data_IF_843262958559
#
_entry.id   IF_843262958559
#
_cell.length_a   1.000
_cell.length_b   1.000
_cell.length_c   1.000
_cell.angle_alpha   90.00
_cell.angle_beta   90.00
_cell.angle_gamma   90.00
#
_symmetry.space_group_name_H-M   'P 1'
#
loop_
_entity.id
_entity.type
_entity.pdbx_description
1 polymer ?
#
# COMPACT_ATOMS: atom_id res chain seq x y z
N UNK A 1 -0.16 14.48 -18.81
CA UNK A 1 0.30 14.92 -17.52
C UNK A 1 -0.15 14.58 -16.19
N UNK A 2 0.78 14.05 -15.20
CA UNK A 2 0.27 13.21 -14.26
C UNK A 2 -0.65 14.01 -13.21
N UNK A 3 -1.71 13.62 -13.10
CA UNK A 3 -2.78 14.27 -12.39
C UNK A 3 -2.62 14.99 -11.33
N UNK A 4 -1.34 14.49 -9.97
CA UNK A 4 -0.63 14.94 -9.26
C UNK A 4 0.08 16.31 -9.50
N UNK A 5 0.42 16.65 -10.64
CA UNK A 5 1.34 17.81 -11.21
C UNK A 5 1.06 19.17 -10.26
N UNK A 6 -0.20 19.17 -11.01
CA UNK A 6 -1.21 20.42 -10.62
C UNK A 6 -1.38 20.72 -9.70
N UNK A 7 -1.25 19.82 -8.01
CA UNK A 7 -1.63 20.27 -6.95
C UNK A 7 0.01 20.55 -6.67
N UNK A 8 0.91 20.44 -6.75
CA UNK A 8 2.33 20.57 -6.40
C UNK A 8 2.59 21.82 -6.70
N UNK A 9 3.03 22.93 -6.08
CA UNK A 9 3.97 24.11 -6.03
C UNK A 9 4.90 24.01 -6.69
N UNK A 10 5.37 25.18 -7.77
CA UNK A 10 6.36 25.29 -8.59
C UNK A 10 7.00 26.10 -8.73
N UNK A 11 8.04 26.43 -9.05
CA UNK A 11 9.00 27.83 -8.80
C UNK A 11 8.06 28.58 -9.76
N UNK A 12 8.70 30.20 -9.82
CA UNK A 12 9.84 30.55 -8.19
C UNK A 12 8.87 30.65 -7.14
N UNK A 13 7.29 30.93 -6.97
CA UNK A 13 6.34 31.32 -6.03
C UNK A 13 6.22 30.15 -4.89
N UNK A 14 6.39 29.06 -5.43
CA UNK A 14 5.92 28.27 -4.31
C UNK A 14 4.75 28.30 -3.66
N UNK A 15 4.00 28.37 -4.54
CA UNK A 15 1.89 28.75 -3.44
C UNK A 15 1.12 27.79 -3.93
N UNK A 16 0.64 27.56 -2.49
CA UNK A 16 -0.49 26.36 -3.23
C UNK A 16 -1.83 26.82 -3.15
N UNK A 17 -2.45 26.61 -4.58
CA UNK A 17 -4.06 27.25 -4.93
C UNK A 17 -4.78 26.45 -4.16
N UNK A 18 -5.13 26.83 -2.43
CA UNK A 18 -5.97 26.10 -1.61
C UNK A 18 -7.42 26.27 -2.43
N UNK A 19 -8.03 27.49 -2.71
CA UNK A 19 -9.41 27.30 -3.72
C UNK A 19 -9.33 26.71 -4.69
N UNK A 20 -8.62 25.96 -5.09
CA UNK A 20 -8.72 24.81 -6.65
C UNK A 20 -8.89 23.48 -6.03
N UNK A 21 -7.74 23.18 -4.75
CA UNK A 21 -8.11 22.39 -4.13
C UNK A 21 -9.28 22.09 -3.69
N UNK A 22 -10.04 23.12 -2.71
CA UNK A 22 -11.55 22.66 -2.25
C UNK A 22 -12.40 22.80 -3.27
N UNK A 23 -12.55 23.29 -4.15
CA UNK A 23 -13.37 22.87 -5.34
C UNK A 23 -13.15 21.58 -5.86
N UNK A 24 -12.29 20.55 -6.13
CA UNK A 24 -12.01 19.66 -6.81
C UNK A 24 -12.49 18.54 -6.11
N UNK A 25 -12.27 18.70 -4.80
CA UNK A 25 -11.88 17.54 -3.43
C UNK A 25 -13.36 17.39 -2.88
N UNK A 26 -14.23 16.69 -2.48
CA UNK A 26 -15.34 16.80 -1.18
C UNK A 26 -14.14 16.10 -0.20
N UNK A 27 -13.65 15.20 -0.40
CA UNK A 27 -12.77 14.27 1.13
C UNK A 27 -12.46 15.59 1.21
N UNK A 28 -11.84 16.62 0.81
CA UNK A 28 -10.82 18.06 1.88
C UNK A 28 -11.81 18.45 2.68
N UNK A 29 -12.94 18.71 1.79
CA UNK A 29 -14.13 19.28 2.88
C UNK A 29 -14.48 18.53 4.16
N UNK A 30 -14.20 17.16 3.80
CA UNK A 30 -14.98 16.77 5.30
C UNK A 30 -13.63 16.63 6.51
N UNK A 31 -12.64 16.83 6.11
CA UNK A 31 -11.25 17.39 7.07
C UNK A 31 -11.96 18.95 8.00
N UNK A 32 -12.49 19.46 7.60
CA UNK A 32 -13.21 20.96 7.85
C UNK A 32 -14.14 20.25 8.97
N UNK A 33 -13.51 21.41 10.42
CA UNK A 33 -14.28 20.50 11.71
C UNK A 33 -14.03 19.14 12.00
N UNK A 34 -12.99 18.46 11.78
CA UNK A 34 -12.62 17.51 12.55
C UNK A 34 -11.82 17.16 13.21
N UNK A 35 -11.90 17.41 14.72
CA UNK A 35 -11.44 17.92 15.88
C UNK A 35 -10.56 16.73 15.82
N UNK A 36 -9.38 17.36 16.77
CA UNK A 36 -8.08 16.44 17.05
C UNK A 36 -7.73 17.00 18.49
N UNK A 37 -6.70 15.94 18.92
CA UNK A 37 -6.08 16.00 20.54
C UNK A 37 -5.23 17.23 20.90
N UNK A 38 -6.29 18.32 21.18
CA UNK A 38 -5.53 19.95 21.71
C UNK A 38 -4.38 19.68 22.39
N UNK A 39 -4.09 18.55 22.70
CA UNK A 39 -2.49 18.93 23.48
C UNK A 39 -1.82 18.46 22.21
N UNK A 40 -1.40 17.60 21.20
CA UNK A 40 -0.72 17.49 20.03
C UNK A 40 -1.25 18.38 18.60
N UNK A 41 -1.97 18.90 18.95
CA UNK A 41 -2.86 19.72 17.86
C UNK A 41 -3.55 20.94 18.21
N UNK A 42 -3.06 22.10 18.78
CA UNK A 42 -3.26 22.87 19.38
C UNK A 42 -3.46 23.65 17.99
N UNK A 43 -3.46 23.43 16.81
CA UNK A 43 -3.32 24.55 15.59
C UNK A 43 -4.78 24.13 15.32
N UNK A 44 -5.73 23.53 15.39
CA UNK A 44 -7.39 23.36 15.66
C UNK A 44 -7.91 22.06 14.31
N UNK A 45 -8.39 21.86 13.91
CA UNK A 45 -8.84 21.06 12.94
C UNK A 45 -7.75 20.47 12.20
N UNK A 46 -8.20 19.22 11.23
CA UNK A 46 -7.40 18.20 10.88
C UNK A 46 -7.38 19.08 9.54
N UNK A 47 -7.87 19.87 8.75
CA UNK A 47 -8.11 20.82 7.25
C UNK A 47 -6.78 22.01 7.82
N UNK A 48 -7.34 22.66 8.82
CA UNK A 48 -6.12 23.45 9.07
C UNK A 48 -4.58 22.63 9.54
N UNK A 49 -4.32 22.08 10.22
CA UNK A 49 -3.10 20.88 10.54
C UNK A 49 -2.95 20.76 9.03
N UNK A 50 -3.58 20.02 7.85
CA UNK A 50 -2.75 19.58 6.41
C UNK A 50 -2.30 20.89 5.89
N UNK A 51 -3.18 22.22 5.73
CA UNK A 51 -2.48 23.10 5.10
C UNK A 51 -1.36 23.55 6.04
N UNK A 52 -0.74 23.71 7.05
CA UNK A 52 0.05 23.99 7.89
C UNK A 52 1.48 23.17 7.21
N UNK A 53 0.85 21.65 7.16
CA UNK A 53 2.23 20.89 6.90
C UNK A 53 2.39 21.06 5.44
N UNK A 54 1.36 21.50 4.66
CA UNK A 54 1.93 21.72 3.22
C UNK A 54 2.79 22.84 3.00
N UNK A 55 2.39 23.55 4.11
CA UNK A 55 3.14 25.10 3.60
C UNK A 55 4.46 24.74 4.71
N UNK A 56 4.36 24.11 5.64
CA UNK A 56 5.76 23.70 6.17
C UNK A 56 6.52 23.45 5.11
N UNK A 57 6.40 21.95 4.46
CA UNK A 57 6.69 21.08 3.45
C UNK A 57 7.51 21.88 1.89
N UNK A 58 6.81 22.46 1.32
CA UNK A 58 6.80 24.03 0.60
C UNK A 58 8.25 24.85 1.20
N UNK A 59 8.17 25.11 2.38
CA UNK A 59 8.97 26.18 2.98
C UNK A 59 10.32 25.01 2.91
N UNK A 60 10.34 23.87 3.56
CA UNK A 60 11.75 23.17 3.33
C UNK A 60 12.63 23.17 2.16
N UNK A 61 14.18 23.81 2.05
CA UNK A 61 14.96 24.22 1.02
C UNK A 61 15.34 22.12 0.66
N UNK A 62 14.85 21.62 1.44
CA UNK A 62 15.58 19.82 1.53
C UNK A 62 14.41 19.25 -0.48
N UNK A 63 13.43 19.46 0.32
CA UNK A 63 12.17 18.86 -0.71
C UNK A 63 12.38 20.04 -1.74
N UNK A 64 12.40 21.55 -2.02
CA UNK A 64 12.77 22.10 -3.32
C UNK A 64 13.68 21.67 -4.02
N UNK A 65 14.48 21.20 -3.32
CA UNK A 65 16.23 20.18 -4.30
C UNK A 65 15.68 18.94 -4.67
N UNK A 66 14.67 18.09 -4.35
CA UNK A 66 14.37 17.07 -4.72
C UNK A 66 13.85 17.05 -6.30
N UNK A 67 14.11 16.13 -7.17
CA UNK A 67 13.66 16.06 -8.35
C UNK A 67 11.59 16.22 -8.46
N UNK A 68 11.72 16.36 -9.56
CA UNK A 68 10.01 17.25 -10.18
C UNK A 68 9.26 15.82 -9.59
N UNK A 69 9.01 14.78 -9.76
CA UNK A 69 8.52 13.96 -9.73
C UNK A 69 8.28 13.50 -7.88
N UNK A 70 9.52 13.12 -7.13
CA UNK A 70 9.54 12.81 -6.05
C UNK A 70 8.96 14.47 -5.04
N UNK A 71 9.15 15.67 -5.45
CA UNK A 71 8.41 16.80 -5.05
C UNK A 71 6.80 16.68 -5.07
N UNK A 72 6.66 16.43 -5.95
CA UNK A 72 4.81 15.36 -6.37
C UNK A 72 4.47 14.77 -5.65
N UNK A 73 5.49 13.45 -5.27
CA UNK A 73 4.94 12.30 -4.49
C UNK A 73 4.86 12.92 -3.22
N UNK A 74 5.54 13.71 -2.69
CA UNK A 74 5.88 13.72 -1.19
C UNK A 74 4.97 14.81 -0.76
N UNK A 75 5.03 15.82 -1.44
CA UNK A 75 3.47 17.19 -1.48
C UNK A 75 1.98 16.62 -1.36
N UNK A 76 1.92 15.38 -2.46
CA UNK A 76 0.64 14.86 -2.65
C UNK A 76 0.49 13.83 -1.62
N UNK A 77 1.74 13.41 -0.90
CA UNK A 77 1.54 12.88 0.56
C UNK A 77 0.98 13.75 1.47
N UNK A 78 1.46 14.45 1.99
CA UNK A 78 1.13 15.87 2.48
C UNK A 78 -0.39 16.08 2.97
N UNK A 79 -0.49 16.19 1.49
CA UNK A 79 -2.68 16.72 1.43
C UNK A 79 -3.32 15.37 2.10
N UNK A 80 -2.54 14.16 1.74
CA UNK A 80 -2.86 13.00 1.76
C UNK A 80 -2.98 12.38 2.82
N UNK A 81 -2.43 12.90 4.19
CA UNK A 81 -1.89 11.68 5.14
C UNK A 81 -2.56 11.94 6.32
N UNK A 82 -3.63 12.73 6.12
CA UNK A 82 -4.67 13.19 7.46
C UNK A 82 -5.88 12.84 6.85
N UNK A 83 -6.21 12.47 5.48
CA UNK A 83 -7.69 12.64 4.92
C UNK A 83 -8.50 11.60 5.35
N UNK A 84 -7.78 10.52 6.27
CA UNK A 84 -8.71 9.31 6.98
C UNK A 84 -9.58 9.97 7.96
N UNK A 85 -8.85 10.77 8.96
CA UNK A 85 -9.37 11.17 10.51
C UNK A 85 -10.63 11.35 9.93
N UNK A 86 -11.24 12.11 9.34
CA UNK A 86 -12.89 11.82 9.70
C UNK A 86 -13.56 10.55 9.84
N UNK A 87 -13.51 10.04 9.55
CA UNK A 87 -14.03 8.56 9.55
C UNK A 87 -13.26 7.63 10.28
N UNK A 88 -12.08 7.83 10.64
CA UNK A 88 -11.17 7.11 12.25
C UNK A 88 -11.41 7.80 13.53
N UNK A 89 -11.75 9.31 13.67
CA UNK A 89 -12.07 9.86 14.73
C UNK A 89 -13.23 9.64 15.65
N UNK A 90 -12.84 9.52 17.08
CA UNK A 90 -13.38 9.15 17.75
C UNK A 90 -13.30 9.64 18.95
N UNK A 91 -13.81 10.07 20.12
CA UNK A 91 -13.81 10.26 21.56
C UNK A 91 -13.83 9.17 22.43
N UNK A 92 -12.91 8.82 22.77
CA UNK A 92 -12.49 8.12 23.55
C UNK A 92 -11.83 8.25 25.43
N UNK A 93 -12.82 8.09 26.37
CA UNK A 93 -12.09 8.65 27.68
C UNK A 93 -11.72 10.20 27.78
N UNK A 94 -12.73 10.70 26.92
CA UNK A 94 -12.19 12.57 27.01
C UNK A 94 -11.67 12.79 26.53
N UNK A 95 -10.93 11.72 25.12
CA UNK A 95 -9.62 12.50 24.74
C UNK A 95 -9.84 12.03 22.92
N UNK A 96 -9.55 12.66 22.44
CA UNK A 96 -9.73 12.57 20.66
C UNK A 96 -9.04 11.78 19.99
N UNK A 97 -9.56 10.43 19.34
CA UNK A 97 -8.20 9.29 19.07
C UNK A 97 -9.01 9.22 17.61
N UNK A 98 -8.07 9.00 16.86
CA UNK A 98 -8.13 8.73 15.32
C UNK A 98 -7.25 7.05 14.54
N UNK A 99 -7.51 5.91 15.69
CA UNK A 99 -6.64 5.56 15.44
C UNK A 99 -7.14 4.36 13.77
N UNK A 100 -6.11 3.82 13.35
CA UNK A 100 -6.07 3.42 12.14
C UNK A 100 -6.06 4.28 10.76
N UNK A 101 -6.10 5.52 11.01
CA UNK A 101 -6.09 6.09 9.89
C UNK A 101 -5.08 6.47 9.24
N UNK A 102 -3.75 6.07 9.65
CA UNK A 102 -2.68 5.87 8.34
C UNK A 102 -2.81 4.84 7.67
N UNK A 103 -3.70 3.71 8.03
CA UNK A 103 -3.92 2.17 7.32
C UNK A 103 -5.17 2.15 6.56
N UNK A 104 -6.36 3.34 7.10
CA UNK A 104 -7.18 3.66 6.21
C UNK A 104 -7.05 4.47 5.42
N UNK A 105 -6.38 5.58 5.77
CA UNK A 105 -5.63 6.85 4.53
C UNK A 105 -5.29 6.02 3.22
N UNK A 106 -4.41 4.74 3.98
CA UNK A 106 -3.31 4.49 2.55
C UNK A 106 -4.17 4.01 1.49
N UNK A 107 -5.54 2.86 1.41
CA UNK A 107 -6.50 2.72 1.17
C UNK A 107 -7.71 3.27 0.21
N UNK A 108 -7.76 4.60 0.76
CA UNK A 108 -8.75 5.76 0.58
C UNK A 108 -7.92 6.66 -0.79
N UNK A 109 -6.12 7.16 -0.20
CA UNK A 109 -5.56 7.25 -1.04
C UNK A 109 -5.34 6.65 -2.21
N UNK A 110 -4.91 5.16 -2.20
CA UNK A 110 -5.04 4.79 -3.64
C UNK A 110 -6.32 4.75 -4.31
N UNK A 111 -7.32 4.80 -3.85
CA UNK A 111 -8.54 4.78 -4.58
C UNK A 111 -9.07 5.93 -5.10
N UNK A 112 -8.75 7.76 -4.39
CA UNK A 112 -8.66 8.52 -4.93
C UNK A 112 -7.62 8.65 -6.36
N UNK A 113 -6.07 8.40 -6.19
CA UNK A 113 -5.22 8.65 -7.06
C UNK A 113 -5.45 7.52 -8.20
N UNK A 114 -5.90 6.41 -8.08
CA UNK A 114 -6.09 5.51 -9.19
C UNK A 114 -7.24 6.38 -10.02
N UNK A 115 -8.50 6.30 -9.52
CA UNK A 115 -9.81 7.50 -9.98
C UNK A 115 -8.98 8.75 -10.37
N UNK A 116 -8.27 9.46 -10.38
CA UNK A 116 -6.85 10.49 -11.11
C UNK A 116 -6.51 10.11 -12.30
N UNK A 117 -5.89 8.25 -12.46
CA UNK A 117 -5.17 8.01 -13.17
C UNK A 117 -4.07 8.27 -12.94
N UNK A 118 -3.55 8.16 -11.52
CA UNK A 118 -2.35 8.44 -10.96
C UNK A 118 -0.94 7.43 -11.48
N UNK A 119 -0.11 7.98 -12.39
CA UNK A 119 0.88 6.22 -12.43
C UNK A 119 1.05 5.53 -11.31
N UNK A 120 1.30 4.10 -11.88
CA UNK A 120 1.44 3.10 -10.46
C UNK A 120 2.22 3.05 -9.54
N UNK A 121 3.31 3.47 -9.79
CA UNK A 121 4.67 3.27 -8.96
C UNK A 121 4.72 5.03 -8.10
N UNK A 122 4.16 6.08 -9.00
CA UNK A 122 4.05 7.13 -7.89
C UNK A 122 2.88 7.06 -6.86
N UNK A 123 1.63 6.56 -7.25
CA UNK A 123 0.35 6.10 -6.48
C UNK A 123 0.77 5.21 -4.81
N UNK A 124 1.65 4.00 -5.28
CA UNK A 124 2.41 3.58 -4.30
C UNK A 124 3.04 4.17 -3.62
N UNK A 125 3.95 4.85 -3.89
CA UNK A 125 4.76 5.57 -2.93
C UNK A 125 3.93 6.48 -2.30
N UNK A 126 3.65 7.13 -2.80
CA UNK A 126 2.12 8.12 -2.14
C UNK A 126 1.74 6.91 -0.92
N UNK A 127 1.07 6.04 -1.37
CA UNK A 127 -0.24 5.18 -0.14
C UNK A 127 0.92 4.72 0.83
N UNK A 128 2.36 4.34 0.41
CA UNK A 128 3.74 3.90 1.69
C UNK A 128 3.72 5.18 2.31
N UNK A 129 4.08 6.11 2.01
CA UNK A 129 4.27 7.53 2.56
C UNK A 129 3.15 7.74 3.47
N UNK A 130 1.62 7.88 3.13
CA UNK A 130 0.43 8.03 3.99
C UNK A 130 0.40 6.70 4.91
N UNK A 131 0.74 5.49 4.94
CA UNK A 131 0.73 4.64 5.79
C UNK A 131 1.71 4.57 6.75
N UNK A 132 3.30 5.60 6.52
CA UNK A 132 3.85 5.13 7.84
C UNK A 132 4.42 6.28 8.05
N UNK A 133 3.80 7.91 7.59
CA UNK A 133 3.91 9.00 7.97
C UNK A 133 4.11 9.14 9.99
N UNK A 134 3.50 8.54 10.71
CA UNK A 134 3.70 8.62 12.03
C UNK A 134 5.05 7.63 12.41
N UNK A 135 5.46 6.82 11.55
CA UNK A 135 6.39 5.44 12.24
C UNK A 135 7.75 6.44 12.32
N UNK A 136 8.08 8.08 11.72
CA UNK A 136 9.30 8.15 12.36
C UNK A 136 9.59 8.76 14.21
N UNK A 137 8.00 8.92 14.47
CA UNK A 137 7.74 9.37 15.75
C UNK A 137 8.30 8.66 16.82
N UNK A 138 8.20 7.33 16.36
CA UNK A 138 8.10 6.50 17.25
C UNK A 138 8.69 4.58 17.79
N UNK A 139 9.01 4.77 16.04
CA UNK A 139 10.08 3.78 15.59
C UNK A 139 11.07 3.96 16.41
N UNK A 140 12.13 4.70 16.79
CA UNK A 140 13.39 4.17 17.15
C UNK A 140 13.37 3.73 18.70
N UNK A 141 11.57 3.90 19.56
CA UNK A 141 12.18 3.47 21.20
C UNK A 141 11.20 1.98 20.83
N UNK A 142 11.08 1.44 19.60
CA UNK A 142 10.80 0.13 19.54
C UNK A 142 11.48 -0.95 19.88
N UNK A 143 11.22 -2.10 20.55
CA UNK A 143 12.84 -3.04 20.13
C UNK A 143 12.57 -3.80 18.90
N UNK A 144 12.20 -3.82 18.08
CA UNK A 144 11.93 -4.44 16.79
C UNK A 144 11.91 -2.77 15.90
N UNK A 145 12.69 -2.24 15.99
CA UNK A 145 13.00 -0.56 15.41
C UNK A 145 13.88 -1.19 14.26
N UNK A 146 14.44 -1.76 13.87
CA UNK A 146 15.64 -2.20 13.07
C UNK A 146 14.87 -3.07 11.59
N UNK A 147 13.64 -3.77 12.14
CA UNK A 147 12.96 -4.46 11.37
C UNK A 147 11.65 -3.60 10.50
N UNK A 148 11.24 -2.71 11.22
CA UNK A 148 10.40 -1.81 11.03
C UNK A 148 10.94 -1.00 10.39
N UNK A 149 12.20 -0.70 10.01
CA UNK A 149 12.87 0.05 8.88
C UNK A 149 12.94 -0.43 7.96
N UNK A 150 13.53 -2.03 7.74
CA UNK A 150 13.93 -2.65 6.64
C UNK A 150 12.15 -3.20 6.09
N UNK A 151 11.02 -3.09 6.55
CA UNK A 151 9.87 -3.66 6.33
C UNK A 151 9.57 -2.31 5.92
N UNK A 152 9.81 -0.84 6.55
CA UNK A 152 9.45 0.12 5.23
C UNK A 152 10.11 0.65 4.05
N UNK A 153 11.43 0.31 4.23
CA UNK A 153 12.50 0.76 3.52
C UNK A 153 11.90 -0.18 1.93
N UNK A 154 11.02 -1.28 2.17
CA UNK A 154 10.83 -2.15 0.99
C UNK A 154 9.42 -1.64 0.37
N UNK A 155 8.90 -0.47 1.12
CA UNK A 155 7.42 -0.46 0.24
C UNK A 155 7.75 1.50 0.24
N UNK A 156 8.08 1.66 1.16
CA UNK A 156 8.71 3.59 1.14
C UNK A 156 10.22 4.03 0.83
N UNK A 157 10.09 4.89 0.40
CA UNK A 157 11.49 5.76 0.72
C UNK A 157 11.66 6.69 1.74
N UNK A 158 12.50 6.38 2.49
CA UNK A 158 13.14 6.64 3.73
C UNK A 158 13.28 7.75 3.83
N UNK A 159 13.87 8.62 2.93
CA UNK A 159 14.14 9.70 2.84
C UNK A 159 13.34 10.95 2.79
N UNK A 160 11.65 10.42 1.56
CA UNK A 160 11.09 10.88 1.23
C UNK A 160 9.95 10.91 2.62
N UNK A 161 10.04 9.55 3.67
CA UNK A 161 9.04 9.51 4.75
C UNK A 161 9.59 10.52 5.75
N UNK A 162 10.72 10.64 5.70
CA UNK A 162 11.44 11.72 6.87
C UNK A 162 10.92 13.17 6.61
N UNK A 163 11.06 13.53 5.40
CA UNK A 163 10.63 14.88 4.70
C UNK A 163 9.12 15.11 5.35
N UNK A 164 8.75 14.24 4.66
CA UNK A 164 7.20 14.44 5.03
C UNK A 164 6.53 14.69 6.54
N UNK A 165 7.18 13.76 7.49
CA UNK A 165 7.41 13.63 9.09
C UNK A 165 7.86 14.74 9.61
N UNK A 166 8.87 15.60 9.02
CA UNK A 166 9.47 16.86 9.49
C UNK A 166 8.57 17.85 9.30
N UNK A 167 7.97 17.94 7.81
CA UNK A 167 6.94 18.43 7.53
C UNK A 167 5.87 18.77 8.25
N UNK A 168 5.34 17.47 8.97
CA UNK A 168 4.02 17.31 10.06
C UNK A 168 4.17 17.85 11.24
N UNK A 169 5.30 17.37 11.70
CA UNK A 169 5.54 18.29 13.32
C UNK A 169 5.77 19.70 12.99
N UNK A 170 6.67 20.48 11.73
CA UNK A 170 6.17 21.74 11.31
C UNK A 170 5.01 22.84 11.48
N UNK A 171 4.11 21.85 11.20
CA UNK A 171 2.59 22.30 10.63
C UNK A 171 2.19 21.96 11.87
N UNK A 172 2.77 21.92 13.35
CA UNK A 172 2.16 21.08 14.17
C UNK A 172 1.80 22.58 15.16
N UNK A 173 1.39 22.98 16.09
CA UNK A 173 1.32 23.60 17.54
C UNK A 173 0.98 22.85 18.32
N UNK A 174 2.48 22.01 19.07
CA UNK A 174 2.53 21.14 20.28
C UNK A 174 3.51 21.64 21.02
N UNK A 175 3.35 20.85 22.43
CA UNK A 175 5.10 21.48 23.58
C UNK A 175 5.81 20.64 22.90
N UNK A 176 6.03 19.52 22.30
CA UNK A 176 6.99 18.22 22.23
C UNK A 176 7.52 18.14 20.63
N UNK A 177 7.48 19.28 19.97
CA UNK A 177 7.60 19.40 18.68
C UNK A 177 9.23 19.54 18.52
N UNK A 178 10.02 20.25 19.68
CA UNK A 178 11.75 19.70 19.26
C UNK A 178 12.20 17.65 19.46
N UNK A 179 11.51 18.09 20.16
CA UNK A 179 11.69 16.42 21.04
C UNK A 179 11.21 15.14 19.77
N UNK A 180 9.85 15.76 18.76
CA UNK A 180 9.11 14.83 17.93
C UNK A 180 10.16 15.03 16.71
N UNK A 181 10.92 16.01 16.20
CA UNK A 181 12.08 16.53 15.27
C UNK A 181 13.27 15.86 15.26
N UNK A 182 13.82 15.45 16.89
CA UNK A 182 14.76 15.19 17.14
C UNK A 182 14.27 13.51 16.56
N UNK A 183 13.21 13.09 17.18
CA UNK A 183 13.16 11.75 16.84
C UNK A 183 13.13 11.22 14.90
N UNK A 184 12.57 12.37 14.16
CA UNK A 184 13.16 12.10 12.75
C UNK A 184 14.38 12.10 12.76
N UNK A 185 15.26 12.86 13.13
CA UNK A 185 16.61 12.86 12.80
C UNK A 185 17.37 11.71 13.57
N UNK A 186 17.36 10.90 14.46
CA UNK A 186 17.47 9.62 14.90
C UNK A 186 17.04 8.73 13.84
N UNK A 187 16.17 8.55 13.05
CA UNK A 187 15.49 8.34 11.77
C UNK A 187 16.38 8.10 11.04
N UNK A 188 16.78 9.74 10.67
CA UNK A 188 17.09 9.65 9.15
C UNK A 188 18.79 8.83 9.78
N UNK A 189 19.14 9.29 10.66
CA UNK A 189 20.59 8.79 10.95
C UNK A 189 20.56 6.84 10.82
N UNK A 190 19.68 6.28 11.34
CA UNK A 190 19.05 4.86 12.02
C UNK A 190 19.10 4.62 10.59
N UNK A 191 18.09 5.09 9.55
CA UNK A 191 17.81 4.56 8.50
C UNK A 191 19.36 4.74 7.48
N UNK A 192 20.46 5.33 7.28
CA UNK A 192 21.71 5.91 6.66
C UNK A 192 22.59 4.50 7.08
N UNK A 193 22.17 4.25 8.62
CA UNK A 193 23.49 3.36 9.15
C UNK A 193 23.06 1.98 8.89
N UNK A 194 21.99 1.59 8.57
CA UNK A 194 21.21 0.08 7.52
C UNK A 194 21.14 0.18 6.60
N UNK A 195 21.87 1.26 6.12
CA UNK A 195 21.75 1.16 4.17
C UNK A 195 20.68 1.19 4.04
N UNK A 196 19.42 1.66 3.82
CA UNK A 196 18.14 1.63 3.53
C UNK A 196 17.12 3.37 3.21
N UNK A 197 18.55 4.19 3.48
CA UNK A 197 17.53 5.52 3.84
C UNK A 197 17.31 6.09 2.28
N UNK A 198 17.85 6.10 1.33
CA UNK A 198 17.27 6.28 -0.12
C UNK A 198 16.84 5.21 -0.95
N UNK A 199 17.09 4.03 -0.62
CA UNK A 199 17.11 3.08 -1.27
C UNK A 199 16.36 1.55 0.03
N UNK A 200 15.92 0.49 -0.83
CA UNK A 200 15.45 -0.74 -0.08
C UNK A 200 16.64 -0.93 0.67
N UNK A 201 16.02 -1.40 1.74
CA UNK A 201 17.37 -2.77 2.09
C UNK A 201 17.89 -4.14 1.33
N UNK A 202 18.78 -4.49 0.85
CA UNK A 202 18.95 -5.42 0.20
C UNK A 202 19.47 -6.81 0.84
N UNK A 203 18.46 -7.64 0.59
CA UNK A 203 18.30 -9.20 1.13
C UNK A 203 19.25 -9.86 -0.23
N UNK A 204 20.07 -10.71 0.69
CA UNK A 204 20.86 -12.15 -0.20
C UNK A 204 19.79 -12.57 -1.23
N UNK A 205 18.82 -13.06 -1.64
CA UNK A 205 17.75 -13.13 -2.31
C UNK A 205 16.37 -12.45 -1.79
N UNK A 206 15.32 -12.55 -2.99
CA UNK A 206 13.84 -12.59 -2.83
C UNK A 206 13.43 -13.67 -2.07
N UNK A 207 13.77 -14.82 -1.92
CA UNK A 207 13.23 -15.71 -0.64
C UNK A 207 14.16 -15.46 0.75
N UNK A 208 14.98 -15.42 0.52
CA UNK A 208 15.34 -14.81 2.25
C UNK A 208 14.93 -13.25 2.61
N UNK A 209 14.56 -12.19 1.77
CA UNK A 209 14.17 -11.53 2.28
C UNK A 209 12.43 -11.79 2.83
N UNK A 210 11.68 -12.72 1.86
CA UNK A 210 10.16 -12.97 2.15
C UNK A 210 10.73 -13.63 3.53
N UNK A 211 10.90 -14.76 3.78
CA UNK A 211 11.73 -15.70 4.94
C UNK A 211 11.87 -14.82 6.22
N UNK A 212 12.90 -13.38 6.16
CA UNK A 212 13.32 -12.68 7.05
C UNK A 212 11.83 -12.09 8.06
N UNK A 213 10.92 -11.48 6.51
CA UNK A 213 10.19 -10.93 7.47
C UNK A 213 8.39 -11.59 7.59
N UNK A 214 8.99 -13.29 7.63
CA UNK A 214 8.02 -14.67 7.73
C UNK A 214 7.75 -14.74 9.26
N UNK A 215 9.64 -14.60 10.11
CA UNK A 215 10.04 -15.30 10.87
C UNK A 215 10.38 -14.06 11.46
N UNK A 216 10.09 -14.02 13.05
CA UNK A 216 10.52 -13.23 14.12
C UNK A 216 11.70 -12.96 14.42
N UNK A 217 12.61 -13.61 14.15
CA UNK A 217 14.09 -13.88 15.27
C UNK A 217 15.48 -14.11 14.27
N UNK A 218 15.27 -13.86 12.49
CA UNK A 218 15.95 -14.02 11.50
C UNK A 218 17.20 -13.01 10.96
N UNK A 219 17.91 -13.48 11.21
CA UNK A 219 19.41 -12.64 10.68
C UNK A 219 19.03 -11.91 9.41
N UNK A 220 18.82 -10.66 9.52
CA UNK A 220 18.75 -10.30 7.89
C UNK A 220 19.47 -10.74 6.82
N UNK A 221 20.67 -10.74 7.31
CA UNK A 221 21.72 -11.24 6.34
C UNK A 221 21.93 -12.66 5.87
N UNK A 222 21.22 -13.37 6.97
CA UNK A 222 20.74 -15.02 6.42
C UNK A 222 20.49 -15.26 4.78
N UNK A 223 20.89 -15.93 3.99
CA UNK A 223 20.93 -16.90 3.16
C UNK A 223 19.74 -18.33 2.86
N UNK A 224 18.74 -17.90 2.93
CA UNK A 224 17.53 -18.66 2.97
C UNK A 224 17.79 -19.95 1.97
N UNK A 225 17.69 -21.19 2.55
CA UNK A 225 17.59 -22.72 1.41
C UNK A 225 16.34 -22.69 0.30
N UNK A 226 17.04 -22.93 -0.60
CA UNK A 226 15.93 -22.93 -1.60
C UNK A 226 15.47 -24.46 -1.79
N UNK A 227 14.36 -24.78 -0.90
CA UNK A 227 13.97 -26.10 -1.69
C UNK A 227 12.29 -26.26 -1.80
N UNK A 228 12.35 -25.49 -2.62
CA UNK A 228 10.94 -25.55 -3.23
C UNK A 228 10.57 -26.73 -4.50
N UNK A 229 8.94 -27.34 -4.14
CA UNK A 229 9.02 -28.60 -4.38
C UNK A 229 7.94 -28.45 -5.74
N UNK A 230 7.00 -27.22 -5.27
CA UNK A 230 6.16 -26.76 -6.77
C UNK A 230 5.84 -24.81 -6.80
N UNK A 231 5.65 -24.64 -8.08
CA UNK A 231 5.24 -22.82 -7.93
C UNK A 231 3.92 -22.89 -7.74
N UNK A 232 3.50 -22.12 -6.76
CA UNK A 232 2.11 -21.88 -6.74
C UNK A 232 1.90 -20.54 -7.62
N UNK A 233 1.23 -19.88 -8.17
CA UNK A 233 1.09 -18.51 -9.40
C UNK A 233 -0.50 -18.07 -8.28
N UNK A 234 -0.37 -17.06 -7.84
CA UNK A 234 -1.27 -16.34 -6.65
C UNK A 234 -1.44 -15.19 -7.19
N UNK A 235 -3.18 -15.13 -8.39
CA UNK A 235 -3.53 -14.05 -9.25
C UNK A 235 -3.86 -12.89 -7.56
N UNK A 236 -3.95 -11.55 -7.88
CA UNK A 236 -4.66 -11.08 -6.85
C UNK A 236 -5.07 -9.58 -7.86
N UNK A 237 -6.05 -8.82 -7.34
CA UNK A 237 -6.97 -7.49 -8.26
C UNK A 237 -8.27 -7.83 -8.47
N UNK A 238 -8.35 -6.63 -8.71
CA UNK A 238 -10.25 -6.44 -8.75
C UNK A 238 -11.19 -7.68 -9.92
N UNK A 239 -12.43 -7.61 -9.45
CA UNK A 239 -12.61 -8.25 -10.53
C UNK A 239 -12.53 -7.16 -12.32
N UNK A 240 -12.87 -7.78 -13.07
CA UNK A 240 -12.28 -7.23 -14.52
C UNK A 240 -11.23 -6.61 -14.88
N UNK A 241 -9.94 -6.88 -13.74
CA UNK A 241 -8.64 -6.25 -13.94
C UNK A 241 -8.04 -7.03 -15.10
N UNK A 242 -8.35 -8.01 -15.61
CA UNK A 242 -7.77 -8.63 -16.76
C UNK A 242 -7.05 -9.98 -16.43
N UNK A 243 -7.27 -10.69 -14.89
CA UNK A 243 -6.46 -11.90 -14.34
C UNK A 243 -6.68 -12.83 -15.30
N UNK A 244 -7.92 -13.63 -15.57
CA UNK A 244 -8.02 -14.87 -16.35
C UNK A 244 -7.13 -14.40 -18.22
N UNK A 245 -7.26 -13.39 -18.26
CA UNK A 245 -6.53 -12.95 -19.88
C UNK A 245 -5.31 -13.34 -19.31
N UNK A 246 -4.48 -13.13 -18.63
CA UNK A 246 -3.07 -12.89 -18.13
C UNK A 246 -2.99 -14.35 -17.72
N UNK A 247 -3.52 -15.10 -16.84
CA UNK A 247 -3.47 -17.01 -16.72
C UNK A 247 -3.75 -17.25 -18.35
N UNK A 248 -3.88 -17.06 -19.16
CA UNK A 248 -4.75 -17.81 -20.28
C UNK A 248 -3.16 -17.32 -21.52
N UNK A 249 -2.66 -16.27 -21.55
CA UNK A 249 -1.63 -15.84 -22.49
C UNK A 249 -0.40 -16.45 -21.44
N UNK A 250 -0.17 -16.57 -20.16
CA UNK A 250 0.97 -17.01 -19.68
C UNK A 250 1.19 -18.47 -19.39
N UNK A 251 0.69 -18.54 -18.85
CA UNK A 251 0.00 -20.32 -17.83
C UNK A 251 -0.55 -21.27 -18.63
N UNK A 252 -1.33 -21.03 -19.95
CA UNK A 252 -2.26 -22.02 -20.58
C UNK A 252 -2.42 -23.11 -20.00
N UNK A 253 -1.51 -24.19 -19.70
CA UNK A 253 -1.65 -25.21 -19.66
C UNK A 253 -1.44 -25.61 -17.56
N UNK A 254 -1.44 -24.88 -17.36
CA UNK A 254 -1.37 -24.87 -15.71
C UNK A 254 -2.53 -25.24 -15.13
N UNK A 255 -2.90 -26.23 -13.98
CA UNK A 255 -3.94 -25.97 -13.92
C UNK A 255 -4.62 -24.82 -12.68
N UNK A 256 -5.87 -24.77 -12.73
CA UNK A 256 -6.21 -23.42 -11.90
C UNK A 256 -7.45 -23.82 -11.05
N UNK A 257 -7.19 -23.27 -9.71
CA UNK A 257 -7.87 -23.75 -8.72
C UNK A 257 -9.10 -22.18 -8.93
N UNK A 258 -9.88 -21.49 -9.39
CA UNK A 258 -10.99 -20.49 -9.67
C UNK A 258 -11.48 -20.46 -8.55
N UNK A 259 -12.08 -19.68 -7.55
CA UNK A 259 -12.99 -19.71 -6.45
C UNK A 259 -14.38 -19.65 -7.54
N UNK A 260 -14.72 -18.64 -8.76
CA UNK A 260 -15.43 -18.25 -9.41
C UNK A 260 -16.02 -20.15 -10.09
N UNK A 261 -15.40 -21.08 -10.19
CA UNK A 261 -15.63 -21.95 -11.04
C UNK A 261 -16.07 -22.85 -9.90
N UNK A 262 -15.51 -22.88 -8.58
CA UNK A 262 -15.99 -23.86 -7.77
C UNK A 262 -17.36 -23.53 -6.87
N UNK A 263 -18.04 -22.05 -7.23
CA UNK A 263 -19.39 -21.52 -7.10
C UNK A 263 -20.43 -22.03 -7.89
N UNK A 264 -19.87 -22.00 -8.79
CA UNK A 264 -21.16 -22.38 -9.96
C UNK A 264 -20.90 -23.80 -9.43
N UNK A 265 -19.55 -25.05 -9.67
CA UNK A 265 -20.17 -26.52 -9.31
C UNK A 265 -20.95 -26.94 -7.88
N UNK A 266 -20.55 -25.79 -7.01
CA UNK A 266 -21.52 -25.92 -5.78
C UNK A 266 -22.96 -25.38 -5.95
N UNK A 267 -23.31 -24.51 -6.83
CA UNK A 267 -24.65 -24.07 -6.88
C UNK A 267 -24.67 -23.63 -5.78
N UNK A 268 -23.21 -22.23 -5.54
CA UNK A 268 -23.40 -21.00 -4.47
C UNK A 268 -23.30 -19.91 -5.36
N UNK A 269 -24.54 -19.11 -4.45
CA UNK A 269 -24.39 -17.40 -5.29
C UNK A 269 -23.61 -16.52 -4.20
N UNK A 270 -22.99 -15.63 -5.44
CA UNK A 270 -22.10 -15.01 -4.67
C UNK A 270 -22.38 -14.04 -3.29
N UNK A 271 -23.16 -14.63 -2.58
CA UNK A 271 -23.90 -13.88 -1.84
C UNK A 271 -24.21 -15.16 -0.52
N UNK A 272 -23.84 -16.33 -0.94
CA UNK A 272 -24.19 -17.51 -0.20
C UNK A 272 -22.76 -17.46 0.50
N UNK A 273 -22.83 -19.12 1.31
CA UNK A 273 -21.69 -19.21 1.59
C UNK A 273 -20.32 -19.56 1.28
N UNK A 274 -19.86 -18.72 1.42
CA UNK A 274 -18.38 -18.59 0.72
C UNK A 274 -17.25 -19.76 1.21
N UNK A 275 -17.66 -19.84 2.97
CA UNK A 275 -16.86 -20.88 3.48
C UNK A 275 -16.81 -21.99 2.69
N UNK A 276 -17.77 -22.53 2.39
CA UNK A 276 -17.61 -23.85 1.71
C UNK A 276 -17.13 -23.85 0.51
N UNK A 277 -16.98 -22.60 -0.77
CA UNK A 277 -16.27 -22.33 -1.66
C UNK A 277 -14.83 -22.54 -1.15
N UNK A 278 -14.66 -21.42 -0.10
CA UNK A 278 -12.81 -21.91 0.15
C UNK A 278 -12.19 -22.70 0.45
N UNK A 279 -13.15 -23.78 1.65
CA UNK A 279 -13.12 -25.06 2.33
C UNK A 279 -12.68 -25.15 0.92
N UNK A 280 -13.55 -26.07 0.01
CA UNK A 280 -13.29 -26.76 -1.34
C UNK A 280 -12.06 -26.22 -2.01
N UNK A 281 -12.14 -24.76 -2.43
CA UNK A 281 -10.44 -24.70 -2.81
C UNK A 281 -9.38 -24.93 -2.13
N UNK A 282 -9.15 -25.12 -0.32
CA UNK A 282 -8.13 -25.27 0.12
C UNK A 282 -7.69 -26.73 -0.07
N UNK A 283 -8.58 -27.18 0.19
CA UNK A 283 -8.60 -28.71 -0.36
C UNK A 283 -8.20 -29.61 -1.81
N UNK A 284 -8.79 -28.56 -2.48
CA UNK A 284 -7.85 -28.95 -3.77
C UNK A 284 -6.41 -28.15 -4.15
N UNK A 285 -6.17 -27.07 -3.44
CA UNK A 285 -5.09 -26.70 -3.64
C UNK A 285 -3.99 -27.66 -2.70
N UNK A 286 -4.12 -28.27 -1.64
CA UNK A 286 -4.09 -29.47 -0.94
C UNK A 286 -3.21 -30.80 -1.07
N UNK A 287 -4.58 -31.21 -2.51
CA UNK A 287 -3.73 -32.35 -3.42
C UNK A 287 -2.63 -31.58 -4.92
N UNK A 288 -3.06 -30.83 -5.16
CA UNK A 288 -1.67 -30.33 -5.81
C UNK A 288 -0.55 -30.30 -5.06
N UNK A 289 -0.41 -29.36 -3.76
CA UNK A 289 0.80 -29.36 -2.93
C UNK A 289 1.52 -30.64 -2.70
N UNK A 290 0.41 -31.16 -2.11
CA UNK A 290 0.76 -32.93 -2.22
C UNK A 290 1.28 -33.91 -3.05
N UNK A 291 1.17 -33.52 -4.15
CA UNK A 291 1.55 -34.04 -5.48
C UNK A 291 2.56 -33.83 -5.88
N UNK A 292 3.07 -32.63 -5.67
CA UNK A 292 4.17 -31.32 -6.00
C UNK A 292 3.77 -30.88 -7.52
N UNK A 293 2.86 -30.57 -8.02
CA UNK A 293 2.04 -30.24 -8.94
C UNK A 293 1.57 -28.67 -8.50
N UNK A 294 2.53 -27.91 -9.97
CA UNK A 294 1.91 -26.31 -9.91
C UNK A 294 1.03 -26.09 -10.80
N UNK A 295 0.40 -25.07 -9.80
CA UNK A 295 -1.21 -24.43 -10.17
C UNK A 295 -1.19 -22.93 -9.74
N UNK A 296 -2.05 -22.76 -10.85
CA UNK A 296 -2.91 -21.24 -10.47
C UNK A 296 -3.79 -20.95 -9.17
N UNK A 297 -3.66 -20.43 -8.36
CA UNK A 297 -5.00 -19.50 -7.30
C UNK A 297 -5.52 -18.67 -7.89
N UNK A 298 -6.36 -18.74 -8.43
CA UNK A 298 -7.18 -17.78 -8.86
C UNK A 298 -8.47 -16.56 -8.04
N UNK A 299 -8.20 -15.72 -7.71
CA UNK A 299 -9.34 -15.25 -6.97
C UNK A 299 -8.87 -13.99 -6.93
N UNK A 300 -9.43 -13.09 -6.05
CA UNK A 300 -9.49 -11.16 -6.03
C UNK A 300 -7.91 -11.29 -5.36
N UNK A 301 -8.10 -11.48 -4.16
CA UNK A 301 -7.06 -11.80 -3.02
C UNK A 301 -6.58 -10.01 -2.64
N UNK A 302 -7.56 -8.88 -2.66
CA UNK A 302 -7.50 -7.83 -2.24
C UNK A 302 -6.44 -7.18 -1.40
N UNK A 303 -6.60 -8.23 0.05
CA UNK A 303 -6.69 -7.68 1.78
C UNK A 303 -5.04 -8.76 1.93
N UNK A 304 -3.92 -8.00 2.13
CA UNK A 304 -2.65 -8.31 2.67
C UNK A 304 -3.05 -9.56 3.95
N UNK A 305 -4.32 -9.87 4.68
CA UNK A 305 -4.48 -11.02 5.48
C UNK A 305 -4.56 -12.21 4.70
N UNK A 306 -5.97 -11.93 4.01
CA UNK A 306 -6.18 -12.83 2.95
C UNK A 306 -4.82 -13.36 1.85
N UNK A 307 -4.45 -13.15 1.27
CA UNK A 307 -3.14 -13.49 0.93
C UNK A 307 -2.06 -14.10 1.89
N UNK A 308 -1.75 -13.70 2.99
CA UNK A 308 -0.74 -13.77 3.89
C UNK A 308 -1.37 -15.34 4.24
N UNK A 309 -2.72 -15.59 4.75
CA UNK A 309 -2.86 -16.68 5.64
C UNK A 309 -3.04 -17.99 4.17
N UNK A 310 -3.17 -17.47 2.40
CA UNK A 310 -3.27 -18.87 1.44
C UNK A 310 -1.53 -18.62 1.49
N UNK A 311 -0.43 -17.23 1.36
CA UNK A 311 0.78 -18.08 1.19
C UNK A 311 1.59 -19.30 2.11
N UNK A 312 1.01 -18.73 3.39
CA UNK A 312 1.50 -19.64 4.72
C UNK A 312 0.86 -21.09 4.27
N UNK A 313 -0.21 -21.28 4.00
CA UNK A 313 -0.73 -22.83 3.52
C UNK A 313 -0.03 -23.49 2.72
N UNK A 314 0.31 -22.13 1.35
CA UNK A 314 1.29 -22.73 0.03
C UNK A 314 2.64 -23.22 0.68
N UNK A 315 3.25 -22.43 1.51
CA UNK A 315 4.95 -22.19 2.28
C UNK A 315 4.74 -23.68 3.02
N UNK A 316 3.90 -23.76 3.71
CA UNK A 316 4.02 -25.30 4.49
C UNK A 316 4.21 -26.21 4.03
N UNK A 317 3.58 -26.17 2.66
CA UNK A 317 4.06 -27.12 1.51
C UNK A 317 5.66 -27.69 0.82
N UNK A 318 6.05 -26.64 0.73
CA UNK A 318 7.22 -25.98 0.56
C UNK A 318 7.19 -25.33 -0.99
N UNK A 319 6.01 -24.60 -1.43
CA UNK A 319 5.36 -24.09 -2.46
C UNK A 319 6.65 -22.92 -2.56
N UNK A 320 7.31 -22.70 -3.40
CA UNK A 320 7.07 -21.29 -4.08
C UNK A 320 6.17 -20.33 -4.67
N UNK A 321 6.15 -19.35 -3.50
CA UNK A 321 4.77 -18.62 -4.15
C UNK A 321 5.16 -17.25 -4.77
N UNK A 322 4.32 -17.36 -5.90
CA UNK A 322 4.67 -15.90 -6.99
C UNK A 322 3.35 -15.20 -6.68
N UNK A 323 3.21 -14.24 -6.21
CA UNK A 323 1.96 -13.69 -6.16
C UNK A 323 1.87 -12.22 -7.89
N UNK A 324 0.58 -12.44 -8.95
CA UNK A 324 0.41 -11.71 -9.73
C UNK A 324 -0.43 -10.89 -9.81
N UNK A 325 0.08 -9.64 -9.52
CA UNK A 325 -1.08 -8.56 -9.43
C UNK A 325 -1.55 -7.73 -10.64
N UNK A 326 -2.70 -7.94 -11.28
CA UNK A 326 -3.36 -7.47 -11.86
C UNK A 326 -4.31 -6.07 -12.01
N UNK A 327 -3.75 -5.19 -12.47
CA UNK A 327 -4.96 -3.86 -12.42
C UNK A 327 -5.05 -3.08 -13.70
N UNK A 328 -6.19 -2.65 -13.82
CA UNK A 328 -7.04 -1.89 -15.18
C UNK A 328 -7.08 -0.28 -14.63
N UNK A 329 -6.58 0.39 -15.78
CA UNK A 329 -7.08 1.87 -15.29
C UNK A 329 -8.53 1.71 -14.91
N UNK A 330 -9.21 2.80 -14.73
CA UNK A 330 -10.73 3.09 -14.22
C UNK A 330 -11.64 2.73 -15.49
N UNK A 331 -11.53 3.28 -16.89
CA UNK A 331 -12.08 3.24 -18.03
C UNK A 331 -12.27 1.61 -18.40
N UNK A 332 -10.89 1.29 -18.24
CA UNK A 332 -10.65 -0.18 -18.63
C UNK A 332 -11.20 -1.26 -17.80
N UNK A 333 -11.21 -1.11 -16.74
CA UNK A 333 -12.03 -1.81 -15.47
C UNK A 333 -13.39 -2.02 -15.93
N UNK A 334 -14.06 -0.88 -16.01
CA UNK A 334 -15.53 -0.54 -16.43
C UNK A 334 -16.17 -1.35 -17.45
N UNK A 335 -15.16 -0.97 -18.58
CA UNK A 335 -15.31 -1.49 -19.69
C UNK A 335 -15.15 -3.10 -19.56
N UNK A 336 -14.60 -3.82 -19.43
CA UNK A 336 -14.12 -5.31 -19.12
C UNK A 336 -15.37 -5.60 -18.14
N UNK A 337 -15.28 -4.75 -17.34
CA UNK A 337 -16.61 -5.44 -15.97
C UNK A 337 -17.84 -5.61 -16.45
N UNK A 338 -18.06 -4.47 -17.64
CA UNK A 338 -19.50 -4.78 -18.19
C UNK A 338 -19.81 -5.98 -19.16
N UNK A 339 -18.29 -6.22 -19.95
CA UNK A 339 -18.47 -7.24 -21.00
C UNK A 339 -18.20 -8.47 -20.83
N UNK A 340 -18.42 -8.89 -19.01
CA UNK A 340 -18.37 -10.28 -18.50
C UNK A 340 -19.99 -10.91 -18.43
N UNK A 341 -19.62 -12.13 -18.84
CA UNK A 341 -21.08 -13.31 -18.98
C UNK A 341 -21.80 -12.25 -17.72
N UNK A 342 -20.99 -12.11 -16.47
CA UNK A 342 -21.40 -12.15 -14.85
C UNK A 342 -21.06 -11.18 -14.71
N UNK A 343 -21.21 -9.56 -14.88
CA UNK A 343 -20.81 -8.17 -14.70
C UNK A 343 -21.16 -8.31 -13.10
N UNK A 344 -19.78 -7.71 -12.34
CA UNK A 344 -19.74 -7.68 -10.94
C UNK A 344 -20.58 -6.20 -10.93
N UNK A 345 -21.54 -6.61 -9.79
CA UNK A 345 -22.06 -4.64 -9.41
C UNK A 345 -21.38 -3.57 -8.91
N UNK A 346 -21.14 -2.32 -9.05
CA UNK A 346 -20.21 -1.64 -9.20
C UNK A 346 -20.07 -1.14 -7.21
N UNK A 347 -21.46 -1.33 -6.92
CA UNK A 347 -20.98 -1.31 -5.56
C UNK A 347 -20.46 -2.56 -4.65
N UNK A 348 -20.61 -3.78 -5.27
CA UNK A 348 -19.70 -4.77 -4.63
C UNK A 348 -18.03 -4.18 -5.06
N UNK A 349 -17.60 -3.65 -6.30
CA UNK A 349 -16.57 -3.50 -6.87
C UNK A 349 -16.06 -2.59 -5.37
N UNK A 350 -16.80 -1.64 -5.42
CA UNK A 350 -16.28 -0.05 -3.89
C UNK A 350 -16.37 -0.64 -2.64
N UNK A 351 -16.93 -1.65 -2.18
CA UNK A 351 -16.33 -2.70 -1.19
C UNK A 351 -15.46 -3.69 -0.96
N UNK A 352 -15.14 -4.06 -2.48
CA UNK A 352 -13.61 -4.49 -2.70
C UNK A 352 -12.39 -3.78 -2.30
N UNK A 353 -12.57 -2.25 -2.73
CA UNK A 353 -11.96 -1.65 -2.88
C UNK A 353 -11.65 -0.35 -1.60
N UNK A 354 -13.08 -0.69 -0.35
CA UNK A 354 -12.46 -0.72 0.61
C UNK A 354 -11.67 -1.10 1.64
N UNK A 355 -10.94 -2.42 1.05
CA UNK A 355 -9.63 -3.21 1.76
C UNK A 355 -8.66 -3.55 0.80
N UNK A 356 -8.66 -2.43 -0.06
CA UNK A 356 -7.88 -2.85 -1.11
C UNK A 356 -5.96 -2.46 -0.89
N UNK A 357 -5.65 -3.51 -0.99
CA UNK A 357 -4.03 -3.46 -0.60
C UNK A 357 -3.38 -4.41 -1.79
N UNK A 358 -2.57 -3.30 -2.19
CA UNK A 358 -1.34 -4.14 -3.30
C UNK A 358 -0.47 -4.89 -2.56
N UNK A 359 -0.26 -5.93 -3.68
CA UNK A 359 0.99 -6.82 -2.71
C UNK A 359 2.24 -5.81 -2.70
N UNK A 360 3.34 -6.36 -1.74
CA UNK A 360 4.48 -6.18 -2.16
C UNK A 360 5.45 -6.96 -1.75
N UNK A 361 6.56 -6.65 -2.48
CA UNK A 361 7.91 -7.88 -1.87
C UNK A 361 8.44 -8.36 -0.80
N UNK A 362 7.66 -7.77 0.28
CA UNK A 362 7.67 -9.05 1.26
C UNK A 362 6.52 -9.86 1.66
N UNK A 363 5.31 -9.68 0.73
CA UNK A 363 4.36 -11.04 1.03
C UNK A 363 4.47 -12.29 0.22
N UNK A 364 5.26 -12.69 -0.41
CA UNK A 364 5.70 -13.76 -1.02
C UNK A 364 7.33 -13.69 -1.54
N UNK A 365 7.53 -15.08 -1.87
CA UNK A 365 9.02 -15.31 -2.72
C UNK A 365 8.84 -14.14 -3.73
N UNK A 366 8.29 -14.10 -4.96
CA UNK A 366 8.35 -13.24 -5.59
C UNK A 366 6.62 -12.37 -6.08
N UNK A 367 6.88 -10.97 -6.92
CA UNK A 367 5.76 -10.45 -6.63
C UNK A 367 6.12 -9.29 -7.89
N UNK A 368 5.24 -9.45 -9.06
CA UNK A 368 4.72 -9.01 -9.80
C UNK A 368 3.44 -8.30 -10.55
N UNK A 369 3.62 -6.76 -10.83
CA UNK A 369 2.78 -5.78 -11.05
C UNK A 369 2.36 -5.79 -12.87
N UNK A 370 0.93 -5.92 -12.97
CA UNK A 370 1.10 -5.94 -14.16
C UNK A 370 -0.67 -4.76 -14.51
N UNK A 371 0.00 -3.60 -15.29
CA UNK A 371 -0.94 -2.65 -15.25
C UNK A 371 -1.39 -2.50 -16.70
N UNK A 372 -2.50 -2.64 -16.78
CA UNK A 372 -3.40 -2.03 -18.52
C UNK A 372 -2.59 -3.34 -19.32
N UNK A 373 -2.05 -4.10 -18.29
CA UNK A 373 -1.49 -5.61 -19.32
C UNK A 373 0.06 -5.41 -19.80
N UNK A 374 0.99 -4.59 -19.30
CA UNK A 374 2.30 -4.01 -19.02
C UNK A 374 2.91 -4.41 -17.72
N UNK A 375 4.13 -5.41 -17.58
CA UNK A 375 4.66 -5.32 -16.34
C UNK A 375 5.30 -3.62 -15.89
N UNK A 376 5.13 -4.02 -14.69
CA UNK A 376 5.54 -2.00 -13.77
C UNK A 376 5.96 -2.83 -12.62
N UNK A 377 7.24 -1.59 -11.91
CA UNK A 377 7.48 -2.22 -11.00
C UNK A 377 7.06 -0.94 -9.53
N UNK A 378 7.51 -0.85 -8.29
CA UNK A 378 6.89 0.10 -7.61
C UNK A 378 8.29 0.72 -7.30
N UNK A 379 8.71 2.14 -7.17
CA UNK A 379 9.48 3.27 -7.67
C UNK A 379 10.20 2.88 -5.99
N UNK A 380 10.24 2.18 -4.94
CA UNK A 380 11.55 1.50 -3.95
C UNK A 380 12.67 0.82 -5.14
N UNK A 381 11.64 -0.23 -5.89
CA UNK A 381 12.69 -1.24 -6.63
C UNK A 381 13.04 -0.54 -8.25
N UNK A 382 13.23 0.75 -8.76
CA UNK A 382 13.57 1.30 -9.50
C UNK A 382 15.09 1.46 -9.57
N UNK A 383 15.61 0.78 -10.23
CA UNK A 383 16.99 0.58 -9.98
C UNK A 383 17.44 1.99 -10.63
N UNK A 384 18.21 3.12 -10.23
CA UNK A 384 18.75 3.94 -10.90
C UNK A 384 19.87 3.99 -11.80
#
# INVERSE_FOLDING_TARGET
MNSISRWCPSAPEWRVDWPALDREFEWIRAMRGCAQDAVFHAEGDVWIHTRMVCEAIVALPQWRALPEGDRQVVFAAAVLHDQAKPSCTREENGRITSRGHSVRGAIDARRILWEMNTGFPSREQICALVRHHQAPFHLIDRDDAQRQVFLISQTARCDLLALLARADILGRQCGDQEELLNKVSLFEEFCRELNCFDQPRKFASPHSRFEYFRAEHRDPDYLAHEDFRCEVTMMSGLPGAGKDTWIRSRLPECPIISLDAIREELDEPPTGNQGKVIHQARERAREFLRSRQDFVWNATNLSREIRGQLVNLFTDYHAHVRIIYVEASVSKLHCQNKDRAEAVPGAAISRMMDRWEVPTVIDADAVEWWIDGEQSVTNTHQVR
#
